data_IF_653898228640
#
_entry.id   IF_653898228640
#
_cell.length_a   1.000
_cell.length_b   1.000
_cell.length_c   1.000
_cell.angle_alpha   90.00
_cell.angle_beta   90.00
_cell.angle_gamma   90.00
#
_symmetry.space_group_name_H-M   'P 1'
#
loop_
_entity.id
_entity.type
_entity.pdbx_description
1 polymer ?
#
# COMPACT_ATOMS: atom_id res chain seq x y z
N UNK A 1 -14.78 5.06 19.00
CA UNK A 1 -15.23 6.27 19.64
C UNK A 1 -14.60 7.28 18.21
N UNK A 2 -14.59 9.09 19.36
CA UNK A 2 -14.03 9.69 18.46
C UNK A 2 -12.45 10.08 19.00
N UNK A 3 -12.11 10.98 18.30
CA UNK A 3 -10.37 11.32 18.15
C UNK A 3 -10.18 12.46 18.90
N UNK A 4 -9.66 13.16 20.46
CA UNK A 4 -10.05 14.20 21.01
C UNK A 4 -9.26 15.06 20.68
N UNK A 5 -8.65 15.28 19.48
CA UNK A 5 -7.94 16.00 18.59
C UNK A 5 -8.42 16.22 17.03
N UNK A 6 -9.08 15.80 16.50
CA UNK A 6 -9.66 16.47 15.07
C UNK A 6 -11.44 15.79 15.25
N UNK A 7 -11.88 15.30 16.27
CA UNK A 7 -13.27 14.85 16.64
C UNK A 7 -13.70 13.72 15.43
N UNK A 8 -13.63 13.31 14.16
CA UNK A 8 -13.35 12.19 13.59
C UNK A 8 -13.31 10.70 14.28
N UNK A 9 -14.25 9.64 13.66
CA UNK A 9 -14.35 8.09 14.07
C UNK A 9 -12.88 7.91 14.16
N UNK A 10 -12.54 7.03 15.26
CA UNK A 10 -11.06 6.34 15.24
C UNK A 10 -11.86 4.90 14.73
N UNK A 11 -10.63 3.94 14.04
CA UNK A 11 -11.12 2.39 13.40
C UNK A 11 -10.52 1.98 14.51
N UNK A 12 -10.15 0.40 13.71
CA UNK A 12 -9.49 -0.45 14.80
C UNK A 12 -8.39 -0.37 15.45
N UNK A 13 -7.74 0.85 14.85
CA UNK A 13 -6.27 1.31 15.79
C UNK A 13 -6.33 2.01 15.90
N UNK A 14 -6.60 2.14 17.97
CA UNK A 14 -6.49 3.74 18.74
C UNK A 14 -4.83 3.35 19.80
N UNK A 15 -4.81 4.56 19.99
CA UNK A 15 -3.39 5.13 20.94
C UNK A 15 -4.74 5.94 22.18
N UNK A 16 -4.74 5.66 23.49
CA UNK A 16 -5.14 6.11 24.80
C UNK A 16 -3.94 6.96 25.41
N UNK A 17 -4.39 8.20 25.56
CA UNK A 17 -3.31 9.17 26.49
C UNK A 17 -3.68 8.41 27.95
N UNK A 18 -2.54 8.34 29.04
CA UNK A 18 -3.00 7.85 30.09
C UNK A 18 -2.92 8.75 30.98
N UNK A 19 -2.90 10.67 30.23
CA UNK A 19 -3.27 11.91 31.20
C UNK A 19 -4.66 11.96 31.04
N UNK A 20 -5.17 11.81 30.32
CA UNK A 20 -6.79 12.35 29.74
C UNK A 20 -7.78 10.75 29.68
N UNK A 21 -7.07 9.88 29.56
CA UNK A 21 -7.78 8.51 29.43
C UNK A 21 -8.66 8.66 27.87
N UNK A 22 -7.98 9.80 27.11
CA UNK A 22 -8.64 10.37 25.59
C UNK A 22 -8.19 9.10 24.32
N UNK A 23 -8.97 8.90 23.49
CA UNK A 23 -8.49 8.65 22.08
C UNK A 23 -8.01 9.36 21.22
N UNK A 24 -7.00 8.94 20.71
CA UNK A 24 -6.27 9.71 19.19
C UNK A 24 -5.94 8.39 18.00
N UNK A 25 -5.97 9.33 17.01
CA UNK A 25 -5.50 8.73 16.06
C UNK A 25 -4.12 8.95 16.05
N UNK A 26 -2.94 8.10 15.51
CA UNK A 26 -1.44 8.35 16.03
C UNK A 26 -1.73 9.82 14.51
N UNK A 27 -1.59 9.73 13.62
CA UNK A 27 -1.24 11.05 12.56
C UNK A 27 -1.76 12.22 13.44
N UNK A 28 -2.81 12.08 14.59
CA UNK A 28 -3.33 13.48 15.06
C UNK A 28 -2.78 13.66 16.39
N UNK A 29 -1.81 12.78 16.95
CA UNK A 29 -1.02 12.71 18.02
C UNK A 29 0.92 11.91 18.44
N UNK A 30 0.93 10.60 17.41
CA UNK A 30 2.16 10.63 17.07
C UNK A 30 2.18 9.56 16.33
N UNK A 31 3.22 9.55 15.27
CA UNK A 31 3.29 8.95 14.71
C UNK A 31 3.02 7.17 14.68
N UNK A 32 3.10 6.42 14.22
CA UNK A 32 2.23 4.80 14.31
C UNK A 32 3.76 4.09 14.18
N UNK A 33 4.87 4.88 13.14
CA UNK A 33 6.15 3.89 13.59
C UNK A 33 7.03 4.62 15.01
N UNK A 34 6.28 5.48 15.26
CA UNK A 34 7.09 6.32 16.35
C UNK A 34 6.22 5.74 17.62
N UNK A 35 5.40 5.19 17.46
CA UNK A 35 4.94 4.48 18.59
C UNK A 35 4.88 3.33 18.95
N UNK A 36 4.86 2.20 17.57
CA UNK A 36 5.99 1.33 17.65
C UNK A 36 7.17 1.02 18.00
N UNK A 37 7.81 1.83 17.93
CA UNK A 37 9.26 1.55 18.39
C UNK A 37 9.79 1.91 20.21
N UNK A 38 8.77 2.58 20.76
CA UNK A 38 8.68 2.76 22.13
C UNK A 38 8.50 1.04 23.28
N UNK A 39 9.21 1.28 23.94
CA UNK A 39 9.42 -0.07 25.05
C UNK A 39 8.00 -0.02 25.62
N UNK A 40 7.22 -1.21 25.89
CA UNK A 40 6.51 -1.56 26.42
C UNK A 40 5.67 -0.38 27.56
N UNK A 41 6.81 -0.14 28.52
CA UNK A 41 6.12 0.82 29.44
C UNK A 41 6.52 1.95 28.82
N UNK A 42 7.18 2.61 28.39
CA UNK A 42 6.75 3.97 27.60
C UNK A 42 5.39 3.80 26.34
N UNK A 43 5.01 3.17 26.02
CA UNK A 43 3.86 2.82 25.22
C UNK A 43 2.81 2.80 26.50
N UNK A 44 2.61 2.15 27.73
CA UNK A 44 1.92 1.94 28.44
C UNK A 44 1.77 3.73 29.80
N UNK A 45 2.49 4.42 29.38
CA UNK A 45 2.71 5.84 29.73
C UNK A 45 2.24 6.78 29.24
N UNK A 46 2.53 6.27 28.20
CA UNK A 46 2.50 7.40 26.75
C UNK A 46 1.29 8.92 27.14
N UNK A 47 1.56 9.82 26.84
CA UNK A 47 0.63 11.24 27.09
C UNK A 47 0.58 12.12 25.88
N UNK A 48 -0.50 12.27 25.64
CA UNK A 48 -1.00 13.41 24.40
C UNK A 48 0.26 14.58 24.37
N UNK A 49 0.08 15.71 23.41
CA UNK A 49 0.67 16.51 23.87
C UNK A 49 0.18 17.49 24.98
N UNK A 50 -1.08 17.65 24.96
CA UNK A 50 -1.39 18.61 26.01
C UNK A 50 -1.75 17.84 26.85
N UNK A 51 -1.82 17.00 27.29
CA UNK A 51 -1.12 16.36 28.86
C UNK A 51 0.50 15.99 29.34
N UNK A 52 1.29 16.38 28.17
CA UNK A 52 2.49 16.37 28.61
C UNK A 52 3.36 17.76 28.49
N UNK A 53 2.28 18.84 27.90
CA UNK A 53 2.49 20.49 28.45
C UNK A 53 1.92 20.95 29.81
N UNK A 54 1.08 20.56 29.78
CA UNK A 54 0.55 20.48 31.24
C UNK A 54 1.02 20.36 32.63
N UNK A 55 2.46 19.44 32.63
CA UNK A 55 3.59 19.32 33.48
C UNK A 55 4.27 20.33 33.62
N UNK A 56 3.85 21.76 33.51
CA UNK A 56 4.74 22.88 33.63
C UNK A 56 4.19 24.07 34.14
N UNK A 57 3.34 24.17 34.81
CA UNK A 57 2.82 25.25 35.01
C UNK A 57 1.59 24.23 36.39
N UNK A 58 2.22 24.34 37.95
CA UNK A 58 1.24 23.87 38.93
C UNK A 58 0.36 24.89 39.45
N UNK A 59 -0.74 24.98 38.97
CA UNK A 59 -1.62 26.07 39.26
C UNK A 59 -1.90 25.95 40.65
N UNK A 60 -2.28 26.66 41.39
CA UNK A 60 -3.89 27.14 41.63
C UNK A 60 -4.52 28.12 41.52
N UNK A 61 -5.44 28.02 40.82
CA UNK A 61 -6.56 29.35 40.52
C UNK A 61 -7.55 29.48 40.94
N UNK A 62 -7.86 30.26 41.93
CA UNK A 62 -9.44 30.92 42.34
C UNK A 62 -9.69 32.20 42.15
N UNK A 63 -10.75 31.77 40.76
CA UNK A 63 -10.95 33.55 40.46
C UNK A 63 -12.05 34.43 42.05
N UNK A 64 -11.73 35.17 42.19
CA UNK A 64 -12.93 36.82 42.07
C UNK A 64 -12.56 37.75 42.07
N UNK A 65 -12.91 38.92 41.43
CA UNK A 65 -12.84 40.41 41.57
C UNK A 65 -11.08 41.43 41.63
N UNK A 66 -11.49 42.61 40.36
CA UNK A 66 -11.24 44.18 40.89
C UNK A 66 -9.91 44.77 41.56
N UNK A 67 -10.00 45.60 40.60
CA UNK A 67 -9.03 46.75 41.00
C UNK A 67 -7.20 46.73 41.01
N UNK A 68 -6.87 47.43 40.48
CA UNK A 68 -5.95 48.59 40.14
C UNK A 68 -4.30 48.41 40.71
N UNK A 69 -3.66 49.88 40.83
CA UNK A 69 -2.45 49.67 41.29
C UNK A 69 -1.26 49.45 40.24
N UNK A 70 -0.57 50.11 39.71
CA UNK A 70 1.34 50.39 39.29
C UNK A 70 1.43 50.06 40.53
N UNK A 71 2.95 49.20 40.51
CA UNK A 71 3.81 49.31 41.32
C UNK A 71 5.14 49.00 40.97
N UNK A 72 6.01 50.14 40.90
CA UNK A 72 7.65 49.40 41.30
C UNK A 72 7.99 48.21 41.29
N UNK A 73 8.61 47.68 40.61
CA UNK A 73 9.74 46.82 41.02
C UNK A 73 11.56 47.05 40.14
N UNK A 74 12.08 48.07 41.03
CA UNK A 74 13.35 48.25 41.14
C UNK A 74 13.85 47.74 42.25
N UNK A 75 15.32 47.71 41.95
CA UNK A 75 16.38 47.11 43.33
C UNK A 75 16.25 45.67 42.84
N UNK A 76 17.27 44.58 42.59
CA UNK A 76 17.93 44.26 43.22
C UNK A 76 19.17 43.21 42.34
N UNK A 77 19.70 44.46 41.90
CA UNK A 77 21.28 43.95 41.18
C UNK A 77 22.72 44.13 42.20
N UNK A 78 22.32 43.93 42.98
CA UNK A 78 24.31 43.75 43.78
C UNK A 78 24.40 42.36 44.54
N UNK A 79 25.49 41.98 44.18
CA UNK A 79 26.70 41.46 44.76
C UNK A 79 26.36 39.45 44.19
N UNK A 80 27.08 39.13 43.01
CA UNK A 80 27.83 37.97 42.74
C UNK A 80 29.36 37.84 42.05
N UNK A 81 29.78 38.79 42.67
CA UNK A 81 31.51 38.51 42.48
C UNK A 81 32.11 37.26 43.11
N UNK A 82 30.82 35.73 42.80
CA UNK A 82 31.56 34.71 43.09
C UNK A 82 32.47 34.41 42.12
N UNK A 83 34.35 34.45 42.92
CA UNK A 83 35.04 34.56 42.32
C UNK A 83 34.88 32.72 41.68
N UNK A 84 34.82 32.80 40.03
CA UNK A 84 34.33 32.05 39.31
C UNK A 84 35.97 31.22 39.17
N UNK A 85 35.91 29.95 40.22
CA UNK A 85 37.33 29.89 40.37
C UNK A 85 38.11 28.62 38.56
N UNK A 86 39.29 29.41 38.60
CA UNK A 86 39.84 29.39 36.60
C UNK A 86 39.33 27.94 36.36
N UNK A 87 39.41 26.75 37.72
CA UNK A 87 39.82 25.27 37.48
C UNK A 87 38.05 24.61 37.20
N UNK A 88 37.02 25.04 37.56
CA UNK A 88 35.81 24.87 36.94
C UNK A 88 35.45 25.40 35.75
N UNK A 89 35.57 26.42 35.35
CA UNK A 89 35.16 27.25 33.80
C UNK A 89 36.07 26.56 33.13
N UNK A 90 37.49 25.65 32.97
CA UNK A 90 38.46 25.37 31.97
C UNK A 90 38.38 23.99 31.85
N UNK A 91 36.78 23.10 32.97
CA UNK A 91 36.52 22.05 33.14
C UNK A 91 35.51 22.24 32.33
N UNK A 92 34.38 23.05 32.26
CA UNK A 92 33.07 22.86 31.56
C UNK A 92 34.04 23.45 29.83
N UNK A 93 35.06 23.97 29.64
CA UNK A 93 35.40 23.91 28.28
C UNK A 93 35.50 22.89 27.63
N UNK A 94 36.39 22.54 28.47
CA UNK A 94 36.70 20.64 28.15
C UNK A 94 35.64 19.97 27.54
N UNK A 95 34.83 19.76 28.54
CA UNK A 95 33.77 18.91 28.18
C UNK A 95 32.86 19.43 26.96
N UNK A 96 32.69 20.95 26.75
CA UNK A 96 31.84 21.14 25.61
C UNK A 96 32.78 21.41 24.25
N UNK A 97 34.12 21.38 25.10
CA UNK A 97 35.08 20.73 23.62
C UNK A 97 35.07 19.31 22.82
N UNK A 98 34.92 18.54 24.00
CA UNK A 98 34.80 16.96 23.76
C UNK A 98 33.55 16.91 22.86
N UNK A 99 32.35 17.29 23.73
CA UNK A 99 30.82 16.89 23.07
C UNK A 99 30.80 17.68 21.85
N UNK A 100 31.30 18.68 21.66
CA UNK A 100 31.59 19.41 19.99
C UNK A 100 32.21 18.08 19.22
N UNK A 101 33.44 17.69 19.56
CA UNK A 101 33.95 17.16 18.75
C UNK A 101 33.62 15.91 18.41
N UNK A 102 32.54 15.45 19.21
CA UNK A 102 31.71 14.07 19.13
C UNK A 102 30.41 13.94 18.28
N UNK A 103 30.07 15.69 18.26
CA UNK A 103 28.44 16.03 17.67
C UNK A 103 29.29 16.05 16.33
N UNK A 104 30.36 16.38 15.87
CA UNK A 104 30.71 16.45 14.88
C UNK A 104 31.47 15.88 13.81
N UNK A 105 31.71 14.26 14.52
CA UNK A 105 32.62 12.87 14.67
C UNK A 105 30.66 11.83 14.21
N UNK A 106 29.97 12.52 14.77
CA UNK A 106 28.38 11.67 14.40
C UNK A 106 27.52 12.54 13.38
N UNK A 107 28.39 13.62 12.94
CA UNK A 107 27.53 14.41 11.98
C UNK A 107 28.12 14.19 10.58
N UNK A 108 29.80 13.55 10.62
CA UNK A 108 30.39 13.14 9.65
C UNK A 108 29.70 11.74 9.21
N UNK A 109 29.60 10.69 10.11
CA UNK A 109 29.14 9.40 10.09
C UNK A 109 27.86 9.59 9.58
N UNK A 110 26.75 10.12 9.67
CA UNK A 110 25.45 10.44 9.41
C UNK A 110 25.37 10.89 8.04
N UNK A 111 26.32 12.06 7.23
CA UNK A 111 26.25 12.60 6.17
C UNK A 111 26.76 11.53 5.14
N UNK A 112 28.05 10.32 5.52
CA UNK A 112 28.49 9.29 5.03
C UNK A 112 27.50 8.36 4.58
N UNK A 113 26.35 8.13 5.47
CA UNK A 113 24.77 6.88 5.17
C UNK A 113 23.72 7.62 4.58
N UNK A 114 23.88 9.15 4.42
CA UNK A 114 22.58 9.59 4.03
C UNK A 114 23.01 9.74 2.09
N UNK A 115 24.43 9.89 2.28
CA UNK A 115 25.12 10.03 0.56
C UNK A 115 25.23 8.84 0.04
N UNK A 116 25.39 7.40 1.29
CA UNK A 116 25.01 6.02 0.46
C UNK A 116 23.46 5.79 0.57
N UNK A 117 22.33 6.67 1.10
CA UNK A 117 21.42 6.24 0.42
C UNK A 117 20.88 6.63 -0.35
N UNK A 118 21.02 7.92 -0.53
CA UNK A 118 21.08 8.20 -2.01
C UNK A 118 21.42 7.52 -3.34
N UNK A 119 22.42 7.26 -3.32
CA UNK A 119 23.14 6.16 -4.04
C UNK A 119 22.41 5.17 -4.46
N UNK A 120 21.62 4.30 -3.26
CA UNK A 120 21.41 3.43 -3.31
C UNK A 120 19.60 3.52 -3.76
N UNK A 121 19.30 4.49 -3.48
CA UNK A 121 18.17 4.84 -3.92
C UNK A 121 17.86 5.34 -5.51
N UNK A 122 19.10 6.22 -6.13
CA UNK A 122 19.11 6.00 -7.46
C UNK A 122 19.05 4.62 -8.47
N UNK A 123 20.02 4.17 -7.82
CA UNK A 123 20.10 2.64 -8.54
C UNK A 123 18.81 2.30 -8.34
N UNK A 124 18.16 1.76 -7.46
CA UNK A 124 16.75 1.21 -7.41
C UNK A 124 15.77 1.90 -8.35
N UNK A 125 15.91 3.40 -8.24
CA UNK A 125 14.83 4.20 -9.36
C UNK A 125 14.93 3.51 -11.00
N UNK A 126 16.26 3.43 -11.18
CA UNK A 126 16.97 3.21 -12.68
C UNK A 126 17.06 1.32 -12.77
N UNK A 127 16.51 0.73 -11.18
CA UNK A 127 16.07 -0.63 -11.72
C UNK A 127 14.13 -0.75 -12.01
N UNK A 128 13.86 0.11 -11.32
CA UNK A 128 12.45 0.32 -11.51
C UNK A 128 11.38 0.69 -12.81
N UNK A 129 12.79 1.88 -13.40
CA UNK A 129 12.76 1.98 -14.85
C UNK A 129 12.88 1.20 -15.65
N UNK A 130 14.27 0.18 -15.31
CA UNK A 130 13.99 -1.28 -16.29
C UNK A 130 13.24 -2.19 -16.22
N UNK A 131 12.65 -2.51 -15.04
CA UNK A 131 11.91 -3.52 -14.60
C UNK A 131 10.44 -2.62 -15.61
N UNK A 132 9.87 -1.66 -15.62
CA UNK A 132 8.69 -0.93 -15.98
C UNK A 132 8.99 -1.35 -17.86
N UNK A 133 9.86 -1.35 -18.43
CA UNK A 133 9.90 -1.41 -19.44
C UNK A 133 9.58 -2.52 -19.93
N UNK A 134 10.68 -3.51 -19.39
CA UNK A 134 11.00 -4.61 -19.14
C UNK A 134 9.25 -5.68 -19.26
N UNK A 135 8.37 -5.62 -18.31
CA UNK A 135 7.38 -5.39 -18.25
C UNK A 135 5.88 -5.15 -19.42
N UNK A 136 6.34 -3.55 -19.64
CA UNK A 136 5.64 -3.67 -20.77
C UNK A 136 5.65 -4.56 -22.31
N UNK A 137 7.42 -4.17 -22.43
CA UNK A 137 7.50 -5.33 -23.62
C UNK A 137 6.78 -7.16 -23.81
N UNK A 138 6.71 -7.38 -22.34
CA UNK A 138 6.16 -8.91 -22.53
C UNK A 138 4.76 -8.63 -22.12
N UNK A 139 3.71 -7.82 -21.86
CA UNK A 139 2.74 -7.12 -21.86
C UNK A 139 1.93 -7.57 -23.50
N UNK A 140 3.20 -6.58 -24.38
CA UNK A 140 2.95 -6.68 -25.44
C UNK A 140 3.25 -7.98 -26.24
N UNK A 141 4.05 -8.71 -26.06
CA UNK A 141 4.34 -10.20 -26.61
C UNK A 141 3.26 -10.86 -26.06
N UNK A 142 2.38 -10.83 -24.90
CA UNK A 142 1.61 -11.61 -24.69
C UNK A 142 0.14 -11.32 -24.90
N UNK A 143 -0.04 -9.90 -26.14
CA UNK A 143 -1.11 -9.34 -26.70
C UNK A 143 -0.40 -10.33 -27.47
N UNK A 144 0.17 -10.19 -28.70
CA UNK A 144 0.60 -10.49 -29.95
C UNK A 144 0.30 -12.28 -30.25
N UNK A 145 0.30 -13.21 -29.14
CA UNK A 145 0.72 -14.27 -28.75
C UNK A 145 -1.28 -14.61 -28.81
N UNK A 146 -1.81 -13.63 -27.71
CA UNK A 146 -2.92 -13.79 -27.67
C UNK A 146 -3.80 -14.17 -28.95
N UNK A 147 -3.52 -12.97 -29.94
CA UNK A 147 -4.33 -12.31 -31.32
C UNK A 147 -3.80 -13.73 -32.13
N UNK A 148 -2.71 -14.33 -32.10
CA UNK A 148 -2.09 -15.16 -33.16
C UNK A 148 -3.20 -16.93 -32.41
N UNK A 149 -3.40 -16.61 -31.34
CA UNK A 149 -4.06 -18.19 -30.64
C UNK A 149 -5.25 -17.54 -31.38
N UNK A 150 -5.83 -17.01 -30.93
CA UNK A 150 -6.85 -16.94 -31.51
C UNK A 150 -7.46 -17.21 -32.54
N UNK A 151 -6.23 -16.13 -33.77
CA UNK A 151 -6.76 -16.45 -34.99
C UNK A 151 -6.50 -18.41 -35.68
N UNK A 152 -5.36 -18.68 -35.06
CA UNK A 152 -5.23 -20.45 -35.28
C UNK A 152 -6.78 -21.03 -35.02
N UNK A 153 -6.86 -20.70 -33.52
CA UNK A 153 -8.26 -21.89 -33.13
C UNK A 153 -9.07 -21.24 -33.73
N UNK A 154 -9.82 -20.01 -34.76
CA UNK A 154 -10.36 -19.99 -35.30
C UNK A 154 -10.28 -20.25 -36.51
N UNK A 155 -8.95 -20.85 -37.11
CA UNK A 155 -8.78 -20.82 -38.47
C UNK A 155 -9.06 -22.64 -38.68
N UNK A 156 -8.84 -23.66 -37.42
CA UNK A 156 -8.77 -24.77 -36.65
C UNK A 156 -10.25 -24.86 -36.90
N UNK A 157 -11.28 -24.19 -36.49
CA UNK A 157 -12.19 -23.97 -36.26
C UNK A 157 -13.28 -23.81 -37.63
N UNK A 158 -12.95 -23.34 -38.52
CA UNK A 158 -13.41 -22.98 -40.00
C UNK A 158 -14.09 -24.60 -40.65
N UNK A 159 -13.33 -25.40 -40.64
CA UNK A 159 -13.63 -26.98 -40.99
C UNK A 159 -14.57 -27.38 -40.14
N UNK A 160 -15.16 -26.98 -39.06
CA UNK A 160 -16.01 -27.90 -38.20
C UNK A 160 -17.60 -26.71 -38.61
N UNK A 161 -18.93 -27.34 -38.62
CA UNK A 161 -19.91 -27.04 -38.83
C UNK A 161 -20.92 -27.55 -37.34
N UNK A 162 -21.25 -26.69 -36.53
CA UNK A 162 -22.17 -26.99 -35.03
C UNK A 162 -23.55 -26.66 -35.50
N UNK A 163 -24.50 -27.76 -35.27
CA UNK A 163 -25.96 -28.24 -35.68
C UNK A 163 -26.53 -28.04 -34.37
N UNK A 164 -27.18 -27.13 -33.53
CA UNK A 164 -27.89 -27.10 -32.50
C UNK A 164 -29.16 -27.23 -32.69
N UNK A 165 -29.72 -28.03 -31.71
CA UNK A 165 -31.39 -28.28 -31.67
C UNK A 165 -32.01 -29.57 -32.51
N UNK A 166 -30.99 -30.64 -32.79
CA UNK A 166 -30.81 -31.90 -32.69
C UNK A 166 -31.15 -33.02 -31.65
N UNK A 167 -32.52 -33.54 -31.45
CA UNK A 167 -32.77 -34.24 -30.89
C UNK A 167 -31.83 -35.57 -30.46
N UNK A 168 -31.57 -36.02 -29.31
CA UNK A 168 -30.96 -37.39 -29.03
C UNK A 168 -32.05 -38.48 -29.33
N UNK A 169 -31.86 -39.33 -30.29
CA UNK A 169 -32.63 -40.66 -30.35
C UNK A 169 -31.59 -41.62 -29.89
N UNK A 170 -31.65 -42.73 -29.36
CA UNK A 170 -31.25 -44.12 -29.16
C UNK A 170 -30.92 -44.80 -30.70
N UNK A 171 -31.93 -44.69 -31.49
CA UNK A 171 -32.50 -45.34 -32.75
C UNK A 171 -31.11 -44.71 -33.97
N UNK A 172 -31.03 -43.68 -34.42
CA UNK A 172 -30.48 -42.77 -35.20
C UNK A 172 -28.86 -42.84 -34.87
N UNK A 173 -27.78 -43.07 -36.06
CA UNK A 173 -26.56 -42.66 -36.05
C UNK A 173 -26.66 -40.74 -36.09
N UNK A 174 -25.25 -40.37 -35.91
CA UNK A 174 -25.09 -38.88 -35.60
C UNK A 174 -25.05 -38.36 -37.42
N UNK A 175 -24.56 -39.98 -38.52
CA UNK A 175 -24.50 -39.11 -39.48
C UNK A 175 -25.83 -39.46 -40.36
N UNK A 176 -26.40 -40.44 -39.97
CA UNK A 176 -27.90 -40.22 -40.40
C UNK A 176 -28.78 -39.29 -40.40
N UNK A 177 -28.63 -38.43 -38.90
CA UNK A 177 -29.21 -37.65 -38.80
C UNK A 177 -28.89 -35.95 -39.49
N UNK A 178 -27.34 -35.95 -39.43
CA UNK A 178 -26.51 -35.18 -40.67
C UNK A 178 -27.34 -35.10 -41.87
N UNK A 179 -27.34 -36.36 -42.07
CA UNK A 179 -27.76 -36.47 -43.87
C UNK A 179 -29.09 -36.41 -44.19
N UNK A 180 -29.70 -36.30 -43.23
CA UNK A 180 -31.34 -36.10 -43.19
C UNK A 180 -31.93 -34.56 -43.48
N UNK A 181 -30.55 -34.00 -42.40
CA UNK A 181 -30.59 -32.20 -42.27
C UNK A 181 -30.04 -31.77 -43.57
N UNK A 182 -28.76 -32.68 -44.35
CA UNK A 182 -28.43 -32.27 -45.61
C UNK A 182 -28.93 -32.51 -46.68
N UNK A 183 -29.99 -32.88 -46.61
CA UNK A 183 -30.95 -33.46 -47.78
C UNK A 183 -32.08 -32.31 -47.35
N UNK A 184 -32.42 -32.09 -46.59
CA UNK A 184 -33.76 -30.79 -46.24
C UNK A 184 -33.35 -29.80 -46.39
N UNK A 185 -32.18 -29.14 -46.60
CA UNK A 185 -31.43 -28.15 -46.43
C UNK A 185 -30.89 -27.64 -48.29
N UNK A 186 -30.78 -29.01 -48.63
CA UNK A 186 -30.36 -29.04 -50.33
C UNK A 186 -28.85 -29.17 -50.34
N UNK A 187 -28.03 -29.58 -49.19
CA UNK A 187 -26.65 -29.66 -49.13
C UNK A 187 -26.13 -31.19 -49.07
N UNK A 188 -26.92 -31.93 -49.66
CA UNK A 188 -26.53 -33.70 -49.59
C UNK A 188 -25.11 -33.85 -49.98
N UNK A 189 -24.43 -33.03 -50.74
CA UNK A 189 -22.94 -33.49 -51.33
C UNK A 189 -21.98 -32.92 -50.83
N UNK A 190 -22.14 -32.17 -49.85
CA UNK A 190 -21.27 -31.85 -48.66
C UNK A 190 -20.47 -32.79 -48.04
N UNK A 191 -19.06 -32.91 -48.91
CA UNK A 191 -18.18 -33.54 -48.66
C UNK A 191 -17.92 -33.59 -46.44
N UNK A 192 -18.06 -34.49 -45.87
CA UNK A 192 -17.52 -34.46 -44.61
C UNK A 192 -16.68 -35.94 -44.04
N UNK A 193 -15.58 -35.26 -43.13
CA UNK A 193 -14.66 -36.46 -42.38
C UNK A 193 -15.14 -36.95 -41.33
N UNK A 194 -16.26 -36.21 -40.39
CA UNK A 194 -16.82 -37.17 -39.31
C UNK A 194 -17.83 -36.37 -38.88
N UNK A 195 -18.91 -37.17 -38.38
CA UNK A 195 -19.88 -36.54 -37.33
C UNK A 195 -19.80 -36.42 -35.96
N UNK A 196 -20.66 -35.85 -35.32
CA UNK A 196 -20.11 -36.63 -33.73
C UNK A 196 -21.12 -35.53 -32.77
N UNK A 197 -21.78 -36.17 -32.24
CA UNK A 197 -23.27 -36.21 -31.38
C UNK A 197 -22.31 -35.41 -29.90
N UNK A 198 -22.21 -34.13 -30.19
CA UNK A 198 -21.73 -33.47 -28.32
C UNK A 198 -22.70 -32.77 -27.64
N UNK A 199 -22.54 -33.61 -26.33
CA UNK A 199 -23.36 -33.21 -25.36
C UNK A 199 -23.10 -32.10 -24.38
N UNK A 200 -23.45 -31.15 -23.97
CA UNK A 200 -22.82 -30.38 -22.87
C UNK A 200 -24.18 -29.98 -21.92
N UNK A 201 -23.47 -28.99 -20.94
CA UNK A 201 -24.36 -28.46 -19.85
C UNK A 201 -25.95 -27.79 -20.43
N UNK A 202 -25.46 -26.85 -21.69
CA UNK A 202 -26.20 -26.20 -21.81
C UNK A 202 -27.20 -26.49 -23.25
N UNK A 203 -26.99 -27.72 -23.71
CA UNK A 203 -27.85 -28.34 -24.82
C UNK A 203 -26.60 -29.29 -25.44
N UNK A 204 -27.36 -29.99 -26.55
CA UNK A 204 -26.77 -30.99 -27.64
C UNK A 204 -26.90 -30.48 -28.67
N UNK A 205 -25.77 -30.93 -29.17
CA UNK A 205 -25.35 -30.16 -30.67
C UNK A 205 -25.06 -31.35 -31.93
N UNK A 206 -24.75 -31.69 -32.78
CA UNK A 206 -23.86 -32.14 -33.86
C UNK A 206 -22.87 -31.34 -34.41
N UNK A 207 -21.76 -32.28 -34.44
CA UNK A 207 -20.47 -31.56 -34.82
C UNK A 207 -19.71 -32.45 -35.85
N UNK A 208 -20.00 -31.08 -37.19
CA UNK A 208 -19.90 -31.86 -37.82
C UNK A 208 -18.19 -31.40 -38.90
N UNK A 209 -17.68 -32.03 -39.18
CA UNK A 209 -15.92 -31.77 -39.89
C UNK A 209 -16.19 -32.29 -40.90
N UNK A 210 -15.87 -30.88 -41.76
CA UNK A 210 -15.68 -30.91 -43.41
C UNK A 210 -14.41 -31.69 -43.93
N UNK A 211 -15.02 -32.05 -45.06
CA UNK A 211 -13.68 -32.39 -45.80
C UNK A 211 -13.22 -31.22 -46.53
N UNK A 212 -11.82 -30.63 -46.51
CA UNK A 212 -11.39 -29.76 -47.15
C UNK A 212 -11.03 -30.34 -48.61
N UNK A 213 -11.20 -29.50 -49.10
CA UNK A 213 -10.18 -29.69 -50.40
C UNK A 213 -9.39 -29.10 -50.35
N UNK A 214 -7.96 -30.01 -50.34
CA UNK A 214 -6.59 -29.45 -50.01
C UNK A 214 -5.82 -29.06 -51.26
#
# INVERSE_FOLDING_TARGET
MKCNSCGDSIGDIEIICHGCNEAYHFACSISERTYRAKANHAKLSWRCIKCRQGKSATNTDTRATASGSESEIDKETSDSDAEINPITFTTILKELNSSIKLLAEKFDQQNVSLKKLIEDNDKLTEEVKLLRKTVESKDKQIELLSQRINHLEQHKRRKYVEIHGVKQSKDESAEEKFQKISEEIGCADVAYKSVSQVSLKKGDFLLVKLKSEE
#
